data_IF_580881542282
#
_entry.id   IF_580881542282
#
_cell.length_a   1.000
_cell.length_b   1.000
_cell.length_c   1.000
_cell.angle_alpha   90.00
_cell.angle_beta   90.00
_cell.angle_gamma   90.00
#
_symmetry.space_group_name_H-M   'P 1'
#
loop_
_entity.id
_entity.type
_entity.pdbx_description
1 polymer ?
#
# COMPACT_ATOMS: atom_id res chain seq x y z
N UNK A 1 -19.02 11.59 26.21
CA UNK A 1 -19.11 10.45 26.31
C UNK A 1 -18.18 8.96 25.46
N UNK A 2 -18.58 9.74 23.76
CA UNK A 2 -18.16 9.08 22.94
C UNK A 2 -16.70 9.17 22.51
N UNK A 3 -16.07 10.94 22.73
CA UNK A 3 -14.50 11.48 22.14
C UNK A 3 -13.63 10.66 23.18
N UNK A 4 -13.99 10.57 24.34
CA UNK A 4 -13.19 10.48 25.99
C UNK A 4 -12.67 8.86 25.40
N UNK A 5 -13.68 7.68 25.22
CA UNK A 5 -13.24 6.70 25.16
C UNK A 5 -12.68 6.21 23.96
N UNK A 6 -12.56 7.11 23.18
CA UNK A 6 -11.81 6.62 21.90
C UNK A 6 -10.46 7.16 21.99
N UNK A 7 -10.37 8.35 22.68
CA UNK A 7 -9.24 9.10 23.08
C UNK A 7 -8.49 7.96 24.08
N UNK A 8 -9.07 7.41 25.20
CA UNK A 8 -8.91 6.06 25.84
C UNK A 8 -8.03 4.98 24.83
N UNK A 9 -9.01 4.53 24.05
CA UNK A 9 -8.25 3.28 23.46
C UNK A 9 -6.73 3.98 22.55
N UNK A 10 -7.23 4.82 22.15
CA UNK A 10 -5.70 5.33 21.56
C UNK A 10 -4.60 5.24 21.97
N UNK A 11 -4.75 5.64 23.35
CA UNK A 11 -3.40 6.10 24.48
C UNK A 11 -3.24 4.74 24.93
N UNK A 12 -3.98 3.59 24.90
CA UNK A 12 -3.87 2.25 25.27
C UNK A 12 -2.75 1.32 23.79
N UNK A 13 -2.39 2.02 23.09
CA UNK A 13 -1.67 1.82 21.89
C UNK A 13 -0.97 2.19 22.08
N UNK A 14 -0.75 3.34 22.71
CA UNK A 14 0.88 3.71 22.56
C UNK A 14 0.86 3.55 24.15
N UNK A 15 1.18 2.36 25.05
CA UNK A 15 1.38 1.78 26.06
C UNK A 15 0.99 1.95 27.43
N UNK A 16 -0.15 2.98 27.10
CA UNK A 16 -0.75 2.85 28.86
C UNK A 16 -1.90 1.80 29.34
N UNK A 17 -2.18 1.61 29.84
CA UNK A 17 -3.26 0.44 30.86
C UNK A 17 -4.45 1.43 30.56
N UNK A 18 -5.47 0.98 30.43
CA UNK A 18 -6.91 1.57 30.68
C UNK A 18 -6.49 2.19 32.07
N UNK A 19 -6.22 1.80 33.03
CA UNK A 19 -6.32 2.57 34.02
C UNK A 19 -5.56 4.13 34.09
N UNK A 20 -4.29 4.08 33.38
CA UNK A 20 -3.51 5.04 33.02
C UNK A 20 -4.23 5.96 32.27
N UNK A 21 -4.91 5.29 31.05
CA UNK A 21 -5.78 5.94 29.97
C UNK A 21 -6.43 7.04 30.80
N UNK A 22 -7.57 6.37 31.57
CA UNK A 22 -8.50 6.98 32.30
C UNK A 22 -8.02 7.95 32.76
N UNK A 23 -7.28 7.92 33.93
CA UNK A 23 -6.80 8.65 35.03
C UNK A 23 -6.35 9.73 34.20
N UNK A 24 -5.01 9.78 33.32
CA UNK A 24 -4.38 10.78 32.59
C UNK A 24 -5.65 11.63 31.42
N UNK A 25 -6.90 11.24 30.81
CA UNK A 25 -7.72 11.84 30.19
C UNK A 25 -8.20 12.98 31.65
N UNK A 26 -8.76 12.54 32.73
CA UNK A 26 -9.73 12.83 33.76
C UNK A 26 -8.64 13.96 33.90
N UNK A 27 -7.34 13.49 34.31
CA UNK A 27 -6.24 14.66 34.40
C UNK A 27 -6.22 16.22 33.87
N UNK A 28 -5.77 15.53 32.44
CA UNK A 28 -6.18 16.78 31.39
C UNK A 28 -7.49 17.54 31.35
N UNK A 29 -8.95 17.22 31.54
CA UNK A 29 -10.16 17.61 31.35
C UNK A 29 -10.33 18.12 32.94
N UNK A 30 -9.72 17.80 33.69
CA UNK A 30 -10.73 18.30 35.33
C UNK A 30 -9.28 19.23 35.85
N UNK A 31 -7.88 19.10 35.49
CA UNK A 31 -6.83 20.04 35.63
C UNK A 31 -6.42 19.20 37.19
N UNK A 32 -5.70 20.36 37.71
CA UNK A 32 -5.00 19.70 39.29
C UNK A 32 -6.29 19.05 40.52
N UNK A 33 -6.24 17.61 40.30
CA UNK A 33 -7.23 17.09 41.23
C UNK A 33 -6.53 16.33 42.52
N UNK A 34 -7.13 16.22 43.66
CA UNK A 34 -6.90 14.94 44.48
C UNK A 34 -7.04 13.47 43.74
N UNK A 35 -6.03 13.05 44.49
CA UNK A 35 -5.81 11.40 44.23
C UNK A 35 -7.57 11.01 44.80
N UNK A 36 -8.26 11.12 45.52
CA UNK A 36 -9.36 10.77 45.48
C UNK A 36 -10.44 10.96 44.22
N UNK A 37 -10.12 12.04 44.20
CA UNK A 37 -11.17 12.95 42.89
C UNK A 37 -11.17 12.24 41.37
N UNK A 38 -9.71 12.14 41.76
CA UNK A 38 -8.73 11.01 40.58
C UNK A 38 -9.86 9.46 40.46
N UNK A 39 -9.66 9.22 41.52
CA UNK A 39 -10.26 7.73 41.55
C UNK A 39 -12.24 7.79 41.68
N UNK A 40 -12.59 8.98 41.56
CA UNK A 40 -13.83 8.88 41.45
C UNK A 40 -14.80 9.55 40.19
N UNK A 41 -13.78 10.27 38.83
CA UNK A 41 -13.71 11.12 37.99
C UNK A 41 -13.43 9.74 36.81
N UNK A 42 -12.17 9.16 37.48
CA UNK A 42 -11.56 8.40 36.04
C UNK A 42 -12.63 6.85 36.60
N UNK A 43 -13.04 6.30 37.38
CA UNK A 43 -13.84 5.42 37.77
C UNK A 43 -12.81 4.37 38.72
N UNK A 44 -12.11 4.82 38.52
CA UNK A 44 -10.95 3.59 39.19
C UNK A 44 -11.14 3.20 40.83
N UNK A 45 -10.78 1.69 41.22
CA UNK A 45 -10.71 1.49 42.62
C UNK A 45 -9.96 2.05 43.34
N UNK A 46 -10.38 2.50 44.31
CA UNK A 46 -9.41 2.82 45.66
C UNK A 46 -8.15 2.45 45.62
N UNK A 47 -7.73 0.84 45.79
CA UNK A 47 -6.65 0.23 45.90
C UNK A 47 -5.82 0.65 44.53
N UNK A 48 -6.26 0.55 43.48
CA UNK A 48 -5.63 0.84 42.31
C UNK A 48 -5.24 2.22 41.63
N UNK A 49 -6.16 3.52 42.60
CA UNK A 49 -4.98 4.63 42.52
C UNK A 49 -4.07 4.99 42.56
N UNK A 50 -3.44 5.07 43.70
CA UNK A 50 -1.66 5.20 44.07
C UNK A 50 -1.17 4.70 43.27
N UNK A 51 -1.11 3.26 42.47
CA UNK A 51 -0.48 2.72 41.79
C UNK A 51 -0.38 3.26 40.50
N UNK A 52 -1.50 3.43 39.79
CA UNK A 52 -1.88 4.11 38.37
C UNK A 52 -0.82 5.66 38.53
N UNK A 53 -1.68 6.07 39.22
CA UNK A 53 -0.19 7.71 39.41
C UNK A 53 0.86 7.65 39.82
N UNK A 54 1.11 6.42 40.05
CA UNK A 54 2.61 6.53 40.25
C UNK A 54 3.37 5.91 38.96
N UNK A 55 2.25 4.82 38.42
CA UNK A 55 3.11 5.11 36.63
C UNK A 55 2.81 6.40 35.89
N UNK A 56 1.92 6.65 36.01
CA UNK A 56 1.64 7.93 35.13
C UNK A 56 2.83 9.13 35.23
N UNK A 57 3.76 8.77 36.22
CA UNK A 57 4.54 9.90 37.16
C UNK A 57 5.93 9.53 36.31
N UNK A 58 6.13 7.90 36.68
CA UNK A 58 7.48 7.10 35.94
C UNK A 58 7.00 7.43 34.84
N UNK A 59 5.96 7.27 33.46
CA UNK A 59 5.95 7.95 32.25
C UNK A 59 6.29 9.33 32.21
N UNK A 60 6.39 10.13 33.06
CA UNK A 60 6.38 11.94 32.96
C UNK A 60 5.14 12.21 32.23
N UNK A 61 3.82 11.64 32.42
CA UNK A 61 2.14 11.66 31.94
C UNK A 61 1.76 12.72 33.23
N UNK A 62 2.31 12.78 34.33
CA UNK A 62 1.74 13.90 35.70
C UNK A 62 2.43 13.85 36.84
N UNK A 63 1.95 15.12 37.70
CA UNK A 63 2.69 15.27 38.43
C UNK A 63 2.17 14.91 39.78
N UNK A 64 2.90 14.48 40.67
CA UNK A 64 2.12 14.37 41.97
C UNK A 64 2.52 15.12 43.53
N UNK A 65 1.94 15.67 44.19
CA UNK A 65 2.37 16.45 45.18
C UNK A 65 3.08 15.14 46.46
N UNK A 66 3.68 15.97 47.24
CA UNK A 66 4.07 15.21 48.60
C UNK A 66 3.49 15.56 49.40
N UNK A 67 2.36 16.56 49.31
CA UNK A 67 1.45 17.25 50.59
C UNK A 67 0.30 16.03 50.81
N UNK A 68 -0.12 16.64 51.91
CA UNK A 68 -1.52 16.27 52.21
C UNK A 68 -2.94 17.57 52.01
N UNK A 69 -3.87 16.88 51.31
CA UNK A 69 -4.08 15.88 50.10
C UNK A 69 -3.29 15.94 48.97
N UNK A 70 -2.88 14.98 48.79
CA UNK A 70 -2.11 14.29 47.47
C UNK A 70 -2.62 14.96 46.31
N UNK A 71 -2.29 15.89 45.95
CA UNK A 71 -2.61 16.33 44.29
C UNK A 71 -2.04 16.35 43.21
N UNK A 72 -3.09 15.78 42.08
CA UNK A 72 -2.12 15.65 40.96
C UNK A 72 -2.54 16.21 39.77
N UNK A 73 -1.64 16.69 38.79
CA UNK A 73 -1.76 17.52 37.76
C UNK A 73 -1.07 16.92 36.35
N UNK A 74 -2.34 16.81 35.62
CA UNK A 74 -1.09 16.25 34.44
C UNK A 74 -0.23 17.25 33.79
N UNK A 75 1.00 16.40 32.90
CA UNK A 75 1.80 17.15 31.75
C UNK A 75 0.72 17.65 31.37
N UNK A 76 1.22 18.91 30.17
CA UNK A 76 0.39 19.13 29.23
C UNK A 76 0.83 18.01 27.99
N UNK A 77 -0.16 17.42 26.97
CA UNK A 77 -0.23 16.87 25.91
C UNK A 77 0.82 16.79 25.06
N UNK A 78 1.36 18.25 24.57
CA UNK A 78 2.40 18.58 24.01
C UNK A 78 3.60 18.24 24.60
N UNK A 79 3.89 18.87 25.78
CA UNK A 79 5.17 18.11 26.68
C UNK A 79 5.42 16.70 26.75
N UNK A 80 4.34 16.20 27.36
CA UNK A 80 4.25 14.61 27.69
C UNK A 80 4.57 13.98 26.56
N UNK A 81 3.84 13.71 25.09
CA UNK A 81 4.34 12.94 24.40
C UNK A 81 5.38 13.03 23.18
N UNK A 82 5.95 14.46 22.93
CA UNK A 82 6.87 15.26 22.99
C UNK A 82 8.84 13.98 22.96
N UNK A 83 8.76 13.52 23.91
CA UNK A 83 9.58 12.63 24.47
C UNK A 83 9.41 11.46 23.59
N UNK A 84 8.41 11.16 23.54
CA UNK A 84 7.88 9.68 22.80
C UNK A 84 7.92 9.57 21.29
N UNK A 85 7.64 11.04 20.44
CA UNK A 85 7.58 11.25 19.46
C UNK A 85 8.88 11.27 18.59
N UNK A 86 9.91 12.23 19.53
CA UNK A 86 10.99 12.21 19.19
C UNK A 86 11.83 10.75 19.32
N UNK A 87 11.97 9.39 20.19
CA UNK A 87 12.08 8.41 20.71
C UNK A 87 11.98 7.41 19.62
N UNK A 88 10.24 7.87 18.95
CA UNK A 88 10.15 6.83 17.95
C UNK A 88 10.64 7.01 16.32
N UNK A 89 10.83 8.86 16.60
CA UNK A 89 11.56 9.55 14.97
C UNK A 89 12.86 8.38 14.81
N UNK A 90 13.55 8.47 16.23
CA UNK A 90 15.13 8.37 16.40
C UNK A 90 14.66 6.82 15.84
N UNK A 91 14.42 5.99 16.26
CA UNK A 91 14.38 4.45 16.40
C UNK A 91 13.99 4.09 14.75
N UNK A 92 13.29 4.76 13.60
CA UNK A 92 13.09 4.75 12.54
C UNK A 92 14.24 5.24 11.72
N UNK A 93 14.63 6.19 11.99
CA UNK A 93 16.40 6.83 11.49
C UNK A 93 17.06 5.70 12.13
N UNK A 94 17.53 5.12 12.81
CA UNK A 94 18.16 3.86 12.84
C UNK A 94 18.11 2.80 12.33
N UNK A 95 16.66 2.77 12.01
CA UNK A 95 16.36 1.33 10.72
C UNK A 95 16.76 1.61 9.85
N UNK A 96 16.31 3.07 9.05
CA UNK A 96 16.71 3.48 7.65
C UNK A 96 18.23 3.47 7.57
N UNK A 97 19.24 4.31 8.66
CA UNK A 97 20.51 3.83 8.45
C UNK A 97 21.24 2.12 8.56
N UNK A 98 20.31 1.45 9.60
CA UNK A 98 20.56 -0.46 9.31
C UNK A 98 20.45 -0.65 7.63
N UNK A 99 19.28 -0.26 7.37
CA UNK A 99 19.09 -0.99 6.15
C UNK A 99 19.75 -0.23 4.87
N UNK A 100 20.27 1.02 4.81
CA UNK A 100 21.06 1.65 4.23
C UNK A 100 22.70 0.93 4.75
N UNK A 101 23.12 0.49 5.47
CA UNK A 101 23.98 -0.14 5.58
C UNK A 101 24.28 -1.96 5.51
N UNK A 102 23.08 -2.46 5.48
CA UNK A 102 22.99 -4.00 5.23
C UNK A 102 22.66 -3.95 3.01
N UNK A 103 22.25 -2.99 3.06
CA UNK A 103 22.14 -2.87 0.89
C UNK A 103 23.68 -3.30 0.62
N UNK A 104 24.35 -1.72 1.19
CA UNK A 104 25.62 -1.76 0.73
C UNK A 104 26.56 -2.61 1.19
N UNK A 105 26.84 -3.78 2.34
CA UNK A 105 27.38 -5.44 1.88
C UNK A 105 26.69 -6.67 0.74
N UNK A 106 25.50 -6.24 1.07
CA UNK A 106 24.73 -7.01 0.33
C UNK A 106 25.30 -6.42 -1.27
N UNK A 107 25.38 -5.48 -1.46
CA UNK A 107 26.30 -5.22 -2.81
C UNK A 107 27.40 -5.33 -3.09
N UNK A 108 28.31 -4.96 -2.16
CA UNK A 108 29.80 -5.69 -1.95
C UNK A 108 30.06 -6.91 -2.09
N UNK A 109 28.80 -7.96 -1.01
CA UNK A 109 29.27 -9.37 -1.28
C UNK A 109 28.78 -9.74 -3.06
N UNK A 110 27.82 -9.27 -3.58
CA UNK A 110 27.26 -9.46 -4.81
C UNK A 110 28.71 -9.30 -5.79
N UNK A 111 29.43 -8.00 -5.88
CA UNK A 111 30.39 -7.69 -6.62
C UNK A 111 31.64 -8.81 -5.84
N UNK A 112 31.42 -9.25 -5.05
CA UNK A 112 33.06 -10.54 -4.79
C UNK A 112 32.47 -11.48 -5.18
N UNK A 113 31.13 -12.13 -5.40
CA UNK A 113 31.25 -13.24 -5.77
C UNK A 113 30.87 -13.52 -7.72
N UNK A 114 31.00 -12.51 -8.27
CA UNK A 114 31.12 -12.44 -10.07
C UNK A 114 29.58 -13.81 -10.49
N UNK A 115 28.69 -13.92 -9.44
CA UNK A 115 27.29 -14.24 -10.08
C UNK A 115 26.58 -13.17 -10.92
N UNK A 116 25.95 -13.47 -11.68
CA UNK A 116 24.89 -12.62 -12.12
C UNK A 116 23.67 -13.41 -11.64
N UNK A 117 22.93 -12.46 -10.24
CA UNK A 117 22.17 -12.78 -9.31
C UNK A 117 20.74 -12.72 -9.99
N UNK A 118 20.04 -13.51 -10.35
CA UNK A 118 18.26 -13.37 -10.48
C UNK A 118 18.19 -12.72 -9.68
N UNK A 119 17.71 -11.70 -10.07
CA UNK A 119 16.97 -10.34 -8.98
C UNK A 119 15.31 -10.76 -9.24
N UNK A 120 15.17 -11.72 -8.58
CA UNK A 120 13.71 -11.92 -8.42
C UNK A 120 13.38 -11.99 -6.94
N UNK A 121 12.38 -10.98 -6.71
CA UNK A 121 11.56 -11.15 -4.95
C UNK A 121 10.55 -11.93 -5.03
N UNK A 122 9.72 -12.13 -4.36
CA UNK A 122 8.44 -12.56 -3.86
C UNK A 122 8.00 -11.85 -3.13
N UNK A 123 6.90 -11.16 -3.44
CA UNK A 123 5.83 -9.96 -2.76
C UNK A 123 5.20 -11.23 -1.87
N UNK A 124 4.61 -10.77 -0.47
CA UNK A 124 3.38 -10.86 0.17
C UNK A 124 2.72 -10.03 -0.54
N UNK A 125 1.21 -10.25 -0.64
CA UNK A 125 0.00 -9.67 -0.85
C UNK A 125 0.23 -7.93 -0.52
N UNK A 126 0.36 -7.56 0.81
CA UNK A 126 0.17 -6.45 1.56
C UNK A 126 1.52 -5.76 1.08
N UNK A 127 2.49 -6.35 0.38
CA UNK A 127 3.60 -5.29 -0.43
C UNK A 127 3.61 -5.12 -1.43
N UNK A 128 2.66 -5.77 -2.09
CA UNK A 128 2.01 -5.50 -4.05
C UNK A 128 2.22 -4.17 -4.67
N UNK A 129 1.17 -3.65 -3.55
CA UNK A 129 0.41 -2.33 -4.24
C UNK A 129 1.74 -0.96 -4.15
N UNK A 130 2.47 -0.74 -2.30
CA UNK A 130 3.37 -0.28 -2.32
C UNK A 130 4.72 -0.56 -3.43
N UNK A 131 4.81 -1.85 -3.54
CA UNK A 131 5.99 -2.44 -4.20
C UNK A 131 5.61 -1.44 -6.37
N UNK A 132 4.38 -2.02 -6.22
CA UNK A 132 4.04 -1.50 -7.80
C UNK A 132 4.28 0.43 -7.71
N UNK A 133 3.42 1.12 -6.92
CA UNK A 133 3.65 2.65 -6.70
C UNK A 133 5.12 3.10 -6.96
N UNK A 134 5.90 2.66 -6.40
CA UNK A 134 7.61 2.74 -5.95
C UNK A 134 7.82 2.46 -7.37
N UNK A 135 7.40 1.32 -8.39
CA UNK A 135 7.67 1.19 -9.89
C UNK A 135 7.44 2.13 -10.90
N UNK A 136 6.23 2.09 -10.52
CA UNK A 136 5.49 3.35 -11.41
C UNK A 136 6.03 4.92 -11.15
N UNK A 137 6.54 5.64 -10.38
CA UNK A 137 7.54 6.36 -9.92
C UNK A 137 8.85 6.44 -10.60
N UNK A 138 9.46 5.14 -10.16
CA UNK A 138 10.96 5.26 -10.86
C UNK A 138 11.08 4.88 -13.07
N UNK A 139 9.54 4.82 -13.19
CA UNK A 139 9.55 4.95 -14.48
C UNK A 139 10.61 5.94 -15.55
N UNK A 140 10.94 5.53 -16.50
CA UNK A 140 11.88 7.00 -17.51
C UNK A 140 11.00 6.75 -19.10
N UNK A 141 10.74 5.65 -19.46
CA UNK A 141 10.09 5.41 -21.06
C UNK A 141 8.76 4.62 -21.24
N UNK A 142 8.49 3.95 -20.37
CA UNK A 142 7.64 2.70 -20.48
C UNK A 142 6.86 1.89 -19.83
N UNK A 143 5.30 2.04 -19.45
CA UNK A 143 4.76 0.59 -19.08
C UNK A 143 4.05 -0.01 -19.61
N UNK A 144 4.08 -1.33 -19.73
CA UNK A 144 3.25 -2.01 -21.20
C UNK A 144 2.62 -3.16 -19.18
N UNK A 145 1.35 -3.15 -19.43
CA UNK A 145 0.56 -3.53 -18.46
C UNK A 145 -0.54 -4.84 -19.56
N UNK A 146 -0.51 -6.13 -18.38
CA UNK A 146 -1.91 -6.76 -18.84
C UNK A 146 -2.27 -6.73 -17.65
N UNK A 147 -3.63 -6.58 -17.26
CA UNK A 147 -4.32 -6.54 -15.88
C UNK A 147 -5.79 -7.52 -16.45
N UNK A 148 -6.10 -8.20 -15.52
CA UNK A 148 -7.84 -8.49 -15.36
C UNK A 148 -8.23 -8.04 -14.23
N UNK A 149 -9.67 -8.35 -13.92
CA UNK A 149 -10.44 -7.29 -12.64
C UNK A 149 -9.53 -6.79 -11.46
N UNK A 150 -8.57 -8.11 -10.94
CA UNK A 150 -8.11 -7.75 -9.71
C UNK A 150 -6.61 -7.03 -9.82
N UNK A 151 -6.50 -7.18 -10.76
CA UNK A 151 -4.84 -6.52 -11.70
C UNK A 151 -5.12 -4.50 -11.79
N UNK A 152 -6.43 -4.61 -12.47
CA UNK A 152 -6.62 -3.63 -13.12
C UNK A 152 -7.32 -3.04 -11.18
N UNK A 153 -7.97 -3.58 -10.56
CA UNK A 153 -8.51 -3.08 -9.19
C UNK A 153 -6.69 -2.29 -8.32
N UNK A 154 -5.51 -3.14 -8.85
CA UNK A 154 -4.54 -2.48 -7.75
C UNK A 154 -3.82 -1.08 -8.91
N UNK A 155 -4.25 -1.92 -9.77
CA UNK A 155 -3.42 -0.16 -10.87
C UNK A 155 -4.55 0.92 -10.70
N UNK A 156 -5.57 0.49 -10.18
CA UNK A 156 -6.72 1.85 -9.89
C UNK A 156 -6.40 2.35 -8.72
N UNK A 157 -5.87 1.71 -7.80
CA UNK A 157 -5.39 2.74 -6.48
C UNK A 157 -3.89 3.48 -6.54
N UNK A 158 -2.98 3.06 -7.84
CA UNK A 158 -1.86 3.55 -8.19
C UNK A 158 -2.30 5.26 -8.99
N UNK A 159 -3.69 5.40 -9.28
CA UNK A 159 -4.24 6.57 -9.96
C UNK A 159 -3.01 8.14 -9.83
N UNK A 160 -2.75 8.13 -9.06
CA UNK A 160 -1.92 9.27 -8.81
C UNK A 160 -1.20 9.55 -9.09
N UNK A 161 -0.17 8.12 -9.31
CA UNK A 161 1.22 7.32 -9.45
C UNK A 161 1.38 7.35 -11.40
N UNK A 162 0.20 7.23 -11.86
CA UNK A 162 0.20 7.09 -12.98
C UNK A 162 -0.37 8.19 -14.05
N UNK A 163 -1.26 9.38 -13.15
CA UNK A 163 -1.01 10.93 -13.57
C UNK A 163 0.55 11.54 -13.44
N UNK A 164 0.85 11.33 -12.35
CA UNK A 164 2.82 11.60 -12.39
C UNK A 164 3.17 11.38 -13.83
N UNK A 165 3.17 10.08 -14.17
CA UNK A 165 3.95 9.57 -14.99
C UNK A 165 3.41 10.00 -16.79
N UNK A 166 1.97 10.42 -17.16
CA UNK A 166 1.57 10.74 -17.95
C UNK A 166 1.98 12.11 -18.07
N UNK A 167 2.18 13.04 -17.23
CA UNK A 167 2.46 14.19 -17.22
C UNK A 167 3.66 14.22 -17.59
N UNK A 168 4.87 13.40 -17.25
CA UNK A 168 6.42 13.09 -17.82
C UNK A 168 5.88 12.62 -19.68
N UNK A 169 5.23 12.46 -20.28
CA UNK A 169 5.31 11.67 -21.52
C UNK A 169 5.25 10.56 -21.25
N UNK A 170 5.23 9.43 -20.82
CA UNK A 170 5.55 8.06 -20.63
C UNK A 170 4.71 7.43 -21.17
N UNK A 171 4.72 6.49 -22.27
CA UNK A 171 4.09 5.80 -22.88
C UNK A 171 3.61 4.64 -22.33
N UNK A 172 2.42 4.93 -21.81
CA UNK A 172 1.22 3.86 -20.24
C UNK A 172 0.12 2.78 -21.98
N UNK A 173 0.97 1.53 -21.77
CA UNK A 173 -0.46 0.65 -22.68
C UNK A 173 -1.09 -0.37 -21.79
N UNK A 174 -2.14 -0.30 -21.78
CA UNK A 174 -2.84 -1.11 -20.96
C UNK A 174 -4.02 -2.67 -21.65
N UNK A 175 -3.57 -3.60 -21.90
CA UNK A 175 -4.75 -4.49 -22.34
C UNK A 175 -5.25 -5.32 -21.14
N UNK A 176 -6.61 -5.26 -21.59
CA UNK A 176 -7.32 -5.91 -20.66
C UNK A 176 -8.46 -6.60 -21.25
N UNK A 177 -9.04 -7.47 -20.46
CA UNK A 177 -10.13 -8.38 -20.83
C UNK A 177 -11.76 -7.57 -21.13
N UNK A 178 -12.14 -7.89 -22.24
CA UNK A 178 -13.67 -6.99 -22.44
C UNK A 178 -14.74 -6.92 -21.42
N UNK A 179 -14.53 -7.86 -20.32
CA UNK A 179 -15.32 -8.34 -19.24
C UNK A 179 -15.50 -6.89 -18.31
N UNK A 180 -13.77 -6.16 -17.99
CA UNK A 180 -13.95 -5.33 -16.93
C UNK A 180 -14.14 -3.74 -17.50
N UNK A 181 -14.64 -3.64 -18.70
CA UNK A 181 -14.41 -2.30 -19.79
C UNK A 181 -16.01 -1.99 -18.70
N UNK A 182 -15.93 -0.55 -18.52
CA UNK A 182 -17.05 -0.13 -17.60
C UNK A 182 -16.95 -0.18 -15.93
N UNK A 183 -16.16 -1.09 -15.76
CA UNK A 183 -16.00 -1.61 -14.21
C UNK A 183 -16.12 -0.05 -13.54
N UNK A 184 -16.30 -0.11 -11.93
CA UNK A 184 -15.40 1.17 -11.65
C UNK A 184 -13.84 0.69 -11.00
N UNK A 185 -13.14 0.64 -10.94
CA UNK A 185 -11.48 0.48 -11.14
C UNK A 185 -11.37 0.66 -12.82
N UNK A 186 -12.12 0.23 -13.64
CA UNK A 186 -11.66 1.01 -14.89
C UNK A 186 -11.78 2.02 -15.43
N UNK A 187 -13.34 2.84 -14.82
CA UNK A 187 -13.40 4.04 -14.71
C UNK A 187 -12.06 5.06 -13.67
N UNK A 188 -11.29 4.78 -12.83
CA UNK A 188 -10.69 5.04 -11.96
C UNK A 188 -8.77 5.21 -12.61
N UNK A 189 -9.10 4.32 -14.42
CA UNK A 189 -7.84 4.72 -15.17
C UNK A 189 -7.57 6.07 -15.79
N UNK A 190 -6.40 6.78 -15.29
CA UNK A 190 -6.25 7.92 -16.33
C UNK A 190 -6.43 8.32 -18.01
N UNK A 191 -7.03 8.85 -18.69
CA UNK A 191 -7.45 9.30 -19.71
C UNK A 191 -6.03 9.20 -20.92
N UNK A 192 -4.92 9.43 -20.31
CA UNK A 192 -3.86 9.12 -20.95
C UNK A 192 -3.33 8.10 -21.28
N UNK A 193 -3.72 7.35 -20.53
CA UNK A 193 -3.51 5.55 -21.08
C UNK A 193 -4.09 5.20 -22.12
N UNK A 194 -3.78 4.13 -22.61
CA UNK A 194 -3.45 3.77 -24.19
C UNK A 194 -4.02 2.67 -23.66
N UNK A 195 -5.73 2.03 -24.10
CA UNK A 195 -6.25 0.85 -23.73
C UNK A 195 -6.28 0.30 -24.95
N UNK A 196 -6.50 -1.39 -24.73
CA UNK A 196 -6.53 -2.21 -25.92
C UNK A 196 -7.53 -3.50 -25.08
N UNK A 197 -8.52 -4.38 -25.87
CA UNK A 197 -8.93 -5.49 -24.99
C UNK A 197 -8.24 -6.70 -25.67
N UNK A 198 -8.11 -7.56 -24.86
CA UNK A 198 -7.70 -8.67 -25.55
C UNK A 198 -7.80 -9.47 -24.15
N UNK A 199 -8.28 -11.15 -23.89
CA UNK A 199 -8.48 -12.07 -23.04
C UNK A 199 -6.79 -12.15 -22.75
N UNK A 200 -6.92 -12.32 -21.48
CA UNK A 200 -5.25 -12.05 -20.75
C UNK A 200 -5.37 -13.72 -19.52
N UNK A 201 -4.53 -13.84 -19.45
CA UNK A 201 -4.28 -15.30 -18.64
C UNK A 201 -3.68 -14.53 -17.28
N UNK A 202 -2.43 -13.65 -17.17
CA UNK A 202 -1.74 -13.12 -15.93
C UNK A 202 -2.20 -11.60 -15.81
N UNK A 203 -2.17 -11.10 -14.73
CA UNK A 203 -1.42 -10.18 -14.13
C UNK A 203 -0.25 -9.64 -14.43
N UNK A 204 0.37 -8.37 -15.75
CA UNK A 204 2.14 -8.42 -15.78
C UNK A 204 1.90 -7.24 -16.00
N UNK A 205 3.10 -6.51 -15.61
CA UNK A 205 3.45 -5.04 -15.50
C UNK A 205 4.53 -5.34 -16.02
N UNK A 206 5.20 -4.48 -16.92
CA UNK A 206 6.53 -4.56 -17.47
C UNK A 206 6.93 -3.11 -17.56
N UNK A 207 8.02 -2.46 -16.82
CA UNK A 207 8.35 -1.04 -16.53
C UNK A 207 9.77 -1.49 -17.22
N UNK A 208 9.84 0.06 -18.43
CA UNK A 208 11.04 0.12 -19.02
C UNK A 208 11.36 -0.96 -19.62
N UNK A 209 10.76 -2.03 -20.07
CA UNK A 209 11.00 -3.25 -20.76
C UNK A 209 11.84 -3.73 -20.02
N UNK A 210 12.18 -3.70 -18.71
CA UNK A 210 13.51 -4.19 -18.02
C UNK A 210 13.07 -4.44 -16.51
N UNK A 211 11.80 -4.15 -16.01
CA UNK A 211 11.57 -4.54 -14.59
C UNK A 211 9.86 -5.18 -14.62
N UNK A 212 9.82 -6.36 -14.06
CA UNK A 212 8.60 -7.00 -14.26
C UNK A 212 7.85 -7.18 -12.99
N UNK A 213 6.75 -6.86 -12.47
CA UNK A 213 6.34 -7.19 -11.80
C UNK A 213 4.83 -8.87 -12.48
N UNK A 214 5.07 -9.77 -11.74
CA UNK A 214 3.70 -10.88 -11.63
C UNK A 214 2.87 -10.76 -10.74
N UNK A 215 1.79 -10.70 -10.64
CA UNK A 215 0.78 -10.53 -9.60
C UNK A 215 0.12 -11.83 -9.78
N UNK A 216 -0.18 -13.15 -8.73
CA UNK A 216 -1.05 -13.84 -9.00
C UNK A 216 -2.43 -13.36 -8.49
N UNK A 217 -3.52 -13.72 -8.85
CA UNK A 217 -4.81 -13.63 -9.07
C UNK A 217 -6.10 -14.24 -7.92
N UNK A 218 -5.37 -15.36 -7.27
CA UNK A 218 -5.49 -16.19 -6.65
C UNK A 218 -5.69 -16.00 -5.06
N UNK A 219 -4.10 -15.43 -4.68
CA UNK A 219 -3.46 -15.37 -3.63
C UNK A 219 -2.96 -13.69 -3.20
N UNK A 220 -2.90 -13.10 -4.29
CA UNK A 220 -2.61 -11.55 -4.36
C UNK A 220 -0.82 -11.83 -4.18
N UNK A 221 0.00 -12.88 -3.75
CA UNK A 221 1.39 -12.28 -4.09
C UNK A 221 1.83 -12.04 -5.51
N UNK A 222 2.88 -11.10 -5.31
CA UNK A 222 3.38 -10.65 -6.24
C UNK A 222 4.79 -11.43 -6.16
N UNK A 223 5.48 -11.16 -7.71
CA UNK A 223 7.33 -11.63 -8.19
C UNK A 223 7.86 -10.65 -8.83
N UNK A 224 8.60 -10.29 -8.41
CA UNK A 224 9.36 -8.82 -9.64
C UNK A 224 10.75 -9.24 -9.99
N UNK A 225 10.88 -8.94 -11.35
CA UNK A 225 12.35 -9.85 -12.03
C UNK A 225 12.88 -8.36 -12.32
N UNK A 226 14.34 -8.38 -12.18
CA UNK A 226 14.86 -7.45 -12.68
C UNK A 226 15.26 -7.63 -13.84
N UNK A 227 16.12 -6.79 -14.68
CA UNK A 227 16.60 -6.52 -16.24
C UNK A 227 17.38 -7.00 -16.71
N UNK A 228 18.41 -7.92 -16.23
CA UNK A 228 19.31 -8.54 -16.86
C UNK A 228 18.33 -10.17 -17.10
N UNK A 229 17.47 -10.70 -17.07
CA UNK A 229 16.56 -11.75 -17.59
C UNK A 229 16.15 -11.29 -18.98
N UNK A 230 16.21 -13.16 -19.64
CA UNK A 230 15.59 -13.53 -20.68
C UNK A 230 14.13 -13.47 -20.70
N UNK A 231 13.25 -13.32 -18.91
CA UNK A 231 11.93 -13.02 -18.95
C UNK A 231 11.15 -12.28 -19.50
N UNK A 232 12.31 -10.71 -19.08
CA UNK A 232 11.75 -9.32 -19.30
C UNK A 232 11.71 -8.64 -20.87
N UNK A 233 12.98 -9.63 -21.25
CA UNK A 233 12.46 -9.69 -23.10
C UNK A 233 11.56 -10.04 -23.71
N UNK A 234 11.15 -11.40 -22.59
CA UNK A 234 10.24 -12.08 -23.35
C UNK A 234 9.19 -11.90 -23.15
N UNK A 235 8.93 -11.09 -22.06
CA UNK A 235 7.57 -10.55 -21.57
C UNK A 235 7.05 -9.02 -22.57
N UNK A 236 8.35 -8.47 -22.72
CA UNK A 236 7.83 -7.25 -23.69
C UNK A 236 7.77 -7.47 -25.23
N UNK A 237 8.26 -8.46 -25.35
CA UNK A 237 8.12 -9.14 -26.89
C UNK A 237 6.77 -9.82 -26.91
N UNK A 238 6.19 -10.93 -25.99
CA UNK A 238 4.88 -11.20 -25.50
C UNK A 238 3.74 -9.98 -25.73
N UNK A 239 4.12 -9.10 -24.51
CA UNK A 239 3.00 -7.65 -24.63
C UNK A 239 3.11 -6.92 -26.14
N UNK A 240 4.30 -6.88 -26.92
CA UNK A 240 4.10 -6.18 -28.57
C UNK A 240 3.18 -7.04 -28.99
N UNK A 241 3.34 -8.26 -29.13
CA UNK A 241 2.65 -9.08 -30.20
C UNK A 241 1.02 -9.10 -29.68
N UNK A 242 0.50 -9.14 -28.20
CA UNK A 242 -0.52 -8.87 -28.05
C UNK A 242 -0.97 -7.82 -28.14
N UNK A 243 -0.47 -6.54 -28.17
CA UNK A 243 -0.90 -5.29 -28.47
C UNK A 243 -1.01 -5.32 -29.49
N UNK A 244 -0.28 -5.94 -31.04
CA UNK A 244 -0.60 -5.87 -32.02
C UNK A 244 -1.79 -6.64 -32.67
N UNK A 245 -2.44 -7.81 -31.85
CA UNK A 245 -3.65 -8.34 -32.10
C UNK A 245 -4.56 -8.03 -31.76
N UNK A 246 -4.48 -7.28 -30.32
CA UNK A 246 -5.58 -6.23 -29.33
C UNK A 246 -6.58 -5.57 -29.85
N UNK A 247 -7.49 -5.82 -29.46
CA UNK A 247 -8.96 -4.70 -30.23
C UNK A 247 -8.29 -3.20 -29.59
N UNK A 248 -8.53 -2.18 -30.71
CA UNK A 248 -8.55 -0.80 -30.42
C UNK A 248 -9.53 -0.66 -29.42
N UNK A 249 -10.01 0.38 -28.34
CA UNK A 249 -10.93 0.63 -28.01
C UNK A 249 -11.36 2.51 -28.14
N UNK A 250 -11.79 2.61 -29.02
CA UNK A 250 -11.99 4.42 -29.54
C UNK A 250 -12.70 5.02 -28.69
N UNK A 251 -13.82 4.56 -28.45
CA UNK A 251 -14.90 5.29 -27.24
C UNK A 251 -15.65 4.62 -26.29
N UNK A 252 -14.37 4.68 -25.23
CA UNK A 252 -15.09 4.00 -23.79
C UNK A 252 -16.01 4.84 -23.21
N UNK A 253 -16.30 5.76 -23.28
CA UNK A 253 -17.50 6.77 -22.54
C UNK A 253 -18.82 6.01 -22.49
N UNK A 254 -18.94 5.72 -23.82
CA UNK A 254 -20.24 5.50 -24.71
C UNK A 254 -20.53 3.70 -24.62
N UNK A 255 -19.83 2.81 -24.47
CA UNK A 255 -19.83 1.57 -23.97
C UNK A 255 -20.54 1.08 -23.07
N UNK A 256 -21.99 0.60 -23.24
CA UNK A 256 -22.65 -0.22 -21.60
C UNK A 256 -22.21 -1.28 -21.92
N UNK A 257 -21.81 -1.90 -20.78
CA UNK A 257 -21.44 -3.23 -20.52
C UNK A 257 -22.22 -4.44 -21.56
N UNK A 258 -23.79 -4.39 -21.76
CA UNK A 258 -24.49 -5.21 -23.03
C UNK A 258 -23.82 -4.63 -24.49
N UNK A 259 -23.20 -4.21 -24.64
CA UNK A 259 -22.18 -3.63 -26.18
C UNK A 259 -21.11 -4.21 -26.15
N UNK A 260 -20.14 -4.25 -24.55
CA UNK A 260 -19.21 -4.97 -24.50
C UNK A 260 -19.28 -6.25 -24.92
N UNK A 261 -20.51 -7.17 -24.06
CA UNK A 261 -20.82 -8.24 -24.27
C UNK A 261 -20.94 -8.87 -25.68
N UNK A 262 -21.89 -8.33 -26.41
CA UNK A 262 -22.10 -8.46 -27.70
C UNK A 262 -20.72 -8.33 -28.44
N UNK A 263 -19.89 -7.42 -28.99
CA UNK A 263 -18.82 -7.05 -29.44
C UNK A 263 -17.63 -8.82 -28.83
N UNK A 264 -17.75 -9.00 -27.91
CA UNK A 264 -17.18 -10.20 -27.23
C UNK A 264 -17.20 -11.30 -28.22
N UNK A 265 -18.81 -11.49 -28.47
CA UNK A 265 -19.69 -12.88 -28.73
C UNK A 265 -19.17 -12.68 -30.29
N UNK A 266 -18.90 -11.41 -31.02
CA UNK A 266 -18.73 -11.55 -32.25
C UNK A 266 -17.39 -12.16 -32.34
N UNK A 267 -16.39 -11.66 -31.72
CA UNK A 267 -15.16 -11.67 -32.01
C UNK A 267 -14.53 -13.05 -31.69
N UNK A 268 -15.73 -13.78 -30.40
CA UNK A 268 -15.05 -15.06 -30.29
C UNK A 268 -15.50 -15.97 -31.06
N UNK A 269 -16.31 -15.67 -32.07
CA UNK A 269 -17.39 -16.50 -32.99
C UNK A 269 -15.90 -15.94 -34.13
N UNK A 270 -15.40 -15.33 -34.38
CA UNK A 270 -14.51 -14.98 -35.68
C UNK A 270 -13.03 -15.79 -35.27
N UNK A 271 -12.54 -15.54 -34.19
CA UNK A 271 -11.75 -16.35 -33.70
C UNK A 271 -11.57 -18.32 -33.54
N UNK A 272 -12.80 -18.21 -33.33
CA UNK A 272 -13.39 -19.77 -34.02
C UNK A 272 -12.90 -20.28 -35.41
N UNK A 273 -13.61 -19.42 -35.61
CA UNK A 273 -13.60 -19.73 -37.42
C UNK A 273 -12.73 -19.34 -38.14
N UNK A 274 -11.70 -18.52 -37.70
CA UNK A 274 -10.24 -18.34 -37.57
C UNK A 274 -9.31 -19.59 -37.74
N UNK A 275 -9.20 -20.45 -36.85
CA UNK A 275 -8.48 -21.84 -36.32
C UNK A 275 -9.49 -22.45 -36.93
N UNK A 276 -10.17 -22.63 -37.96
CA UNK A 276 -10.32 -24.05 -38.39
C UNK A 276 -10.38 -23.99 -39.82
N UNK A 277 -9.09 -23.31 -40.71
CA UNK A 277 -8.54 -22.85 -41.62
C UNK A 277 -7.09 -23.20 -41.77
N UNK A 278 -6.69 -23.51 -40.18
CA UNK A 278 -4.50 -24.10 -40.02
C UNK A 278 -4.94 -25.63 -40.00
N UNK A 279 -5.71 -26.71 -40.13
CA UNK A 279 -5.47 -27.70 -39.40
C UNK A 279 -5.68 -28.64 -40.62
N UNK A 280 -6.31 -28.37 -42.21
CA UNK A 280 -6.39 -28.79 -42.89
C UNK A 280 -5.28 -28.65 -44.35
N UNK A 281 -4.27 -28.67 -44.34
CA UNK A 281 -3.34 -28.72 -45.37
C UNK A 281 -1.72 -29.25 -45.02
#
# INVERSE_FOLDING_TARGET
MGKEREITVSLEEFGLSQYEARAYVTLITKGTISASDVAYYAELPRTKVYPVLLKLQQKKLAIISKSKPVMCTAISPEDAFDEIVHEQISKVDAMNTLVSKLKKISEEGKKAQGSEEKRYFHLGANYVLDRMSKMIDGVKSSIHITADSWGLSILAECKEELLSVLRRDIDVRLIVPISVIGTESFRKIPDGVKIRSYEIVQNCFVFDDSEILIVDNTNGRGAVFSATDILSASQARLFAQLWKDALKIDNLSEMTKSQALEVCKIINTINQNGLGFALHS
#
